data_IF_520979041121
#
_entry.id   IF_520979041121
#
_cell.length_a   1.000
_cell.length_b   1.000
_cell.length_c   1.000
_cell.angle_alpha   90.00
_cell.angle_beta   90.00
_cell.angle_gamma   90.00
#
_symmetry.space_group_name_H-M   'P 1'
#
loop_
_entity.id
_entity.type
_entity.pdbx_description
1 polymer ?
#
# COMPACT_ATOMS: atom_id res chain seq x y z
N UNK A 1 3.35 35.97 12.68
CA UNK A 1 2.33 34.70 12.04
C UNK A 1 3.04 33.50 11.81
N UNK A 2 2.48 32.43 12.19
CA UNK A 2 3.54 30.53 12.00
C UNK A 2 2.93 30.48 10.39
N UNK A 3 4.03 29.95 9.64
CA UNK A 3 3.61 29.23 8.56
C UNK A 3 3.77 27.57 8.73
N UNK A 4 2.88 26.76 8.93
CA UNK A 4 3.15 25.45 9.04
C UNK A 4 3.23 24.87 8.09
N UNK A 5 4.05 24.03 7.30
CA UNK A 5 4.08 22.98 6.06
C UNK A 5 3.98 21.91 7.18
N UNK A 6 2.55 20.64 6.12
CA UNK A 6 2.64 19.48 6.63
C UNK A 6 2.76 18.67 5.35
N UNK A 7 3.54 17.40 5.72
CA UNK A 7 3.54 16.37 4.67
C UNK A 7 3.62 14.92 5.05
N UNK A 8 3.79 14.11 4.05
CA UNK A 8 3.56 12.30 4.52
C UNK A 8 4.74 12.29 4.97
N UNK A 9 4.83 11.23 5.93
CA UNK A 9 6.02 10.58 6.33
C UNK A 9 7.41 9.90 5.39
N UNK A 10 6.47 9.71 3.92
CA UNK A 10 6.99 8.68 3.42
C UNK A 10 5.84 8.90 2.21
N UNK A 11 7.14 9.30 1.00
CA UNK A 11 6.56 9.26 -0.57
C UNK A 11 7.27 8.25 -1.01
N UNK A 12 6.71 7.16 -1.97
CA UNK A 12 7.43 6.41 -2.53
C UNK A 12 7.07 6.39 -4.11
N UNK A 13 8.04 6.17 -5.11
CA UNK A 13 7.62 6.76 -6.32
C UNK A 13 9.02 5.72 -7.55
N UNK A 14 8.17 4.84 -8.00
CA UNK A 14 9.02 4.24 -9.05
C UNK A 14 8.67 3.11 -9.76
N UNK A 15 9.22 2.56 -10.71
CA UNK A 15 8.02 1.47 -11.86
C UNK A 15 7.94 0.23 -10.79
N UNK A 16 7.19 -0.65 -10.70
CA UNK A 16 7.12 -2.19 -10.16
C UNK A 16 7.13 -1.38 -8.37
N UNK A 17 7.02 -0.09 -7.85
CA UNK A 17 7.09 -0.36 -6.44
C UNK A 17 6.19 -1.07 -5.22
N UNK A 18 4.74 -1.14 -5.68
CA UNK A 18 3.82 -2.03 -5.42
C UNK A 18 3.98 -3.59 -5.37
N UNK A 19 4.92 -3.99 -5.76
CA UNK A 19 5.92 -5.15 -5.86
C UNK A 19 6.50 -5.28 -4.65
N UNK A 20 6.97 -4.30 -4.31
CA UNK A 20 7.76 -3.99 -3.05
C UNK A 20 7.25 -3.57 -1.73
N UNK A 21 5.82 -3.30 -1.78
CA UNK A 21 4.87 -2.28 -0.72
C UNK A 21 5.18 -2.67 0.48
N UNK A 22 5.31 -4.26 0.81
CA UNK A 22 5.52 -4.94 2.11
C UNK A 22 6.79 -4.28 2.80
N UNK A 23 7.43 -4.01 2.33
CA UNK A 23 9.19 -3.42 2.69
C UNK A 23 8.66 -1.97 3.24
N UNK A 24 8.07 -1.13 2.40
CA UNK A 24 7.69 0.26 2.89
C UNK A 24 6.30 0.41 3.59
N UNK A 25 5.98 -0.79 4.23
CA UNK A 25 4.80 -0.81 5.02
C UNK A 25 5.04 -1.31 6.59
N UNK A 26 5.58 -2.52 6.62
CA UNK A 26 5.91 -3.52 7.53
C UNK A 26 6.89 -2.40 8.59
N UNK A 27 7.24 -1.00 8.82
CA UNK A 27 7.23 -0.34 9.59
C UNK A 27 6.13 0.50 10.20
N UNK A 28 5.04 0.07 9.96
CA UNK A 28 3.53 1.05 10.58
C UNK A 28 2.82 -0.27 11.01
N UNK A 29 2.65 -1.40 11.14
CA UNK A 29 2.58 -2.45 11.80
C UNK A 29 2.37 -3.93 11.46
N UNK A 30 1.42 -4.54 12.33
CA UNK A 30 1.76 -6.22 11.74
C UNK A 30 0.84 -6.94 10.76
N UNK A 31 -0.48 -6.04 10.55
CA UNK A 31 -1.38 -6.94 9.85
C UNK A 31 -2.00 -5.58 8.97
N UNK A 32 -1.94 -5.89 7.95
CA UNK A 32 -2.43 -4.49 6.93
C UNK A 32 -3.82 -5.15 6.61
N UNK A 33 -4.64 -4.14 6.60
CA UNK A 33 -6.27 -3.74 5.52
C UNK A 33 -5.61 -2.77 4.29
N UNK A 34 -5.92 -3.80 3.22
CA UNK A 34 -5.93 -2.90 1.64
C UNK A 34 -7.69 -2.93 1.60
N UNK A 35 -7.90 -1.61 0.96
CA UNK A 35 -9.18 -1.15 0.27
C UNK A 35 -8.97 -1.11 -1.10
N UNK A 36 -9.69 -1.59 -1.64
CA UNK A 36 -10.00 -1.50 -2.87
C UNK A 36 -10.84 -1.60 -3.72
N UNK A 37 -10.96 -1.15 -5.00
CA UNK A 37 -12.47 -1.32 -6.17
C UNK A 37 -12.30 -2.35 -6.99
N UNK A 38 -12.71 -3.25 -7.62
CA UNK A 38 -12.99 -4.22 -8.53
C UNK A 38 -11.94 -4.35 -9.60
N UNK A 39 -11.71 -3.06 -10.37
CA UNK A 39 -11.07 -2.38 -11.49
C UNK A 39 -9.48 -2.43 -10.85
N UNK A 40 -8.92 -2.35 -9.90
CA UNK A 40 -7.44 -2.32 -8.81
C UNK A 40 -7.64 -3.69 -8.89
N UNK A 41 -8.51 -4.88 -8.59
CA UNK A 41 -8.43 -6.40 -8.36
C UNK A 41 -8.06 -6.52 -9.93
N UNK A 42 -8.73 -5.91 -10.77
CA UNK A 42 -8.91 -6.61 -12.43
C UNK A 42 -7.28 -6.64 -12.71
N UNK A 43 -6.50 -5.06 -12.42
CA UNK A 43 -5.41 -4.62 -12.85
C UNK A 43 -4.17 -4.66 -12.42
N UNK A 44 -4.00 -4.99 -10.79
CA UNK A 44 -3.01 -5.14 -9.84
C UNK A 44 -3.00 -6.22 -8.72
N UNK A 45 -4.18 -6.84 -8.81
CA UNK A 45 -3.82 -8.08 -7.49
C UNK A 45 -2.91 -8.89 -7.82
N UNK A 46 -2.20 -9.59 -8.92
CA UNK A 46 -0.85 -10.04 -8.84
C UNK A 46 0.44 -9.25 -8.31
N UNK A 47 0.34 -7.86 -8.49
CA UNK A 47 1.49 -6.83 -8.23
C UNK A 47 1.14 -6.79 -6.61
N UNK A 48 -0.21 -6.57 -6.16
CA UNK A 48 -0.35 -6.42 -4.68
C UNK A 48 0.41 -7.68 -3.78
N UNK A 49 -0.21 -9.00 -4.61
CA UNK A 49 -0.38 -10.76 -3.64
C UNK A 49 1.27 -10.38 -3.50
N UNK A 50 2.40 -9.92 -5.07
CA UNK A 50 3.60 -10.25 -4.76
C UNK A 50 4.64 -9.47 -3.89
N UNK A 51 3.89 -8.11 -3.76
CA UNK A 51 4.31 -7.41 -2.50
C UNK A 51 3.86 -7.30 -1.24
N UNK A 52 3.62 -8.33 -0.82
CA UNK A 52 2.50 -8.27 0.23
C UNK A 52 2.81 -9.71 1.00
N UNK A 53 3.84 -10.58 0.01
CA UNK A 53 3.93 -11.69 0.53
C UNK A 53 4.62 -12.23 1.91
N UNK A 54 5.30 -11.21 2.63
CA UNK A 54 6.03 -11.44 3.97
C UNK A 54 4.98 -10.37 4.72
N UNK A 55 3.94 -10.29 4.46
CA UNK A 55 3.05 -8.81 5.73
C UNK A 55 1.62 -10.36 6.07
N UNK A 56 0.94 -10.37 6.80
CA UNK A 56 -0.34 -10.58 7.12
C UNK A 56 -1.13 -9.61 6.74
N UNK A 57 -2.01 -9.66 5.77
CA UNK A 57 -2.99 -8.57 5.06
C UNK A 57 -4.48 -9.50 4.69
N UNK A 58 -5.35 -8.26 4.68
CA UNK A 58 -6.62 -8.45 4.30
C UNK A 58 -7.10 -7.47 3.32
N UNK A 59 -8.01 -7.97 2.54
CA UNK A 59 -8.21 -7.15 0.93
C UNK A 59 -9.72 -7.32 1.40
N UNK A 60 -10.56 -6.10 1.31
CA UNK A 60 -11.56 -5.81 1.11
C UNK A 60 -12.03 -5.02 -0.13
N UNK A 61 -12.27 -5.71 -0.70
CA UNK A 61 -13.23 -5.00 -2.41
C UNK A 61 -14.66 -4.54 -2.39
N UNK A 62 -14.75 -3.20 -2.02
CA UNK A 62 -15.75 -2.46 -1.85
C UNK A 62 -16.77 -1.82 -3.74
N UNK A 63 -17.86 -2.20 -3.33
CA UNK A 63 -18.67 -1.74 -4.81
C UNK A 63 -19.19 -0.06 -4.75
#
# INVERSE_FOLDING_TARGET
MIKVLTSPGKYVQGKKVIKEMGDYIKELGEKALIIADPIVEELFLDDLESGLKELDYEIEFFK
#
